data_IF_345292995325
#
_entry.id   IF_345292995325
#
_cell.length_a   1.000
_cell.length_b   1.000
_cell.length_c   1.000
_cell.angle_alpha   90.00
_cell.angle_beta   90.00
_cell.angle_gamma   90.00
#
_symmetry.space_group_name_H-M   'P 1'
#
loop_
_entity.id
_entity.type
_entity.pdbx_description
1 polymer ?
#
# COMPACT_ATOMS: atom_id res chain seq x y z
N UNK A 1 6.08 -8.18 -73.41
CA UNK A 1 5.42 -8.65 -71.91
C UNK A 1 5.66 -7.96 -70.87
N UNK A 2 4.53 -7.26 -70.52
CA UNK A 2 3.92 -8.49 -69.12
C UNK A 2 4.65 -7.47 -68.00
N UNK A 3 4.58 -6.47 -66.51
CA UNK A 3 3.15 -6.79 -66.26
C UNK A 3 3.44 -5.34 -65.68
N UNK A 4 1.58 -4.25 -65.47
CA UNK A 4 1.44 -3.54 -64.32
C UNK A 4 1.91 -3.76 -63.01
N UNK A 5 2.05 -2.79 -61.98
CA UNK A 5 1.02 -2.30 -60.94
C UNK A 5 1.71 -1.13 -60.55
N UNK A 6 0.81 -0.17 -60.41
CA UNK A 6 0.42 0.38 -59.54
C UNK A 6 -0.30 0.43 -58.39
N UNK A 7 0.18 1.00 -57.50
CA UNK A 7 -0.61 1.25 -56.37
C UNK A 7 0.00 1.98 -54.70
N UNK A 8 -0.86 3.39 -54.58
CA UNK A 8 -0.77 3.85 -53.28
C UNK A 8 -1.44 3.87 -52.28
N UNK A 9 -0.66 2.74 -51.30
CA UNK A 9 -1.37 2.67 -50.01
C UNK A 9 -0.52 2.64 -49.13
N UNK A 10 0.00 3.30 -48.06
CA UNK A 10 -0.91 3.87 -47.13
C UNK A 10 -0.33 4.93 -46.24
N UNK A 11 -1.47 5.60 -45.35
CA UNK A 11 -0.92 6.88 -44.37
C UNK A 11 -0.46 6.32 -43.29
N UNK A 12 1.35 5.99 -43.47
CA UNK A 12 1.71 5.84 -41.96
C UNK A 12 1.61 6.81 -40.68
N UNK A 13 1.16 6.67 -40.54
CA UNK A 13 0.29 7.52 -39.16
C UNK A 13 0.86 6.62 -38.06
N UNK A 14 2.46 7.11 -37.61
CA UNK A 14 2.98 6.11 -36.84
C UNK A 14 2.16 6.31 -35.42
N UNK A 15 2.24 5.07 -35.15
CA UNK A 15 2.01 5.38 -33.10
C UNK A 15 2.50 6.29 -32.59
N UNK A 16 1.78 7.52 -32.30
CA UNK A 16 2.05 8.33 -30.88
C UNK A 16 1.47 7.62 -30.09
N UNK A 17 2.67 6.63 -29.62
CA UNK A 17 2.55 5.72 -28.38
C UNK A 17 2.54 6.83 -27.23
N UNK A 18 1.16 7.20 -26.61
CA UNK A 18 1.59 7.84 -25.12
C UNK A 18 2.23 7.12 -24.14
N UNK A 19 3.45 7.70 -23.44
CA UNK A 19 3.96 7.55 -22.43
C UNK A 19 3.06 6.72 -21.41
N UNK A 20 3.70 5.34 -21.65
CA UNK A 20 2.78 4.76 -20.38
C UNK A 20 3.86 4.76 -19.12
N UNK A 21 3.10 5.74 -18.41
CA UNK A 21 3.63 5.70 -17.08
C UNK A 21 3.32 4.59 -16.28
N UNK A 22 3.96 3.67 -15.95
CA UNK A 22 3.72 2.65 -15.89
C UNK A 22 2.87 2.20 -14.77
N UNK A 23 1.61 1.97 -14.75
CA UNK A 23 0.54 1.88 -14.06
C UNK A 23 0.74 0.28 -13.80
N UNK A 24 1.87 0.11 -12.33
CA UNK A 24 1.98 -0.69 -12.07
C UNK A 24 0.27 -1.80 -11.95
N UNK A 25 0.57 -3.13 -12.75
CA UNK A 25 -0.99 -3.15 -12.43
C UNK A 25 -1.06 -3.80 -11.28
N UNK A 26 -2.58 -3.71 -10.48
CA UNK A 26 -2.68 -3.57 -8.89
C UNK A 26 -2.20 -5.36 -8.86
N UNK A 27 -1.47 -5.43 -7.90
CA UNK A 27 -0.94 -7.25 -7.36
C UNK A 27 -2.22 -8.22 -7.61
N UNK A 28 -2.07 -8.85 -8.01
CA UNK A 28 -3.36 -10.09 -8.02
C UNK A 28 -4.27 -10.28 -6.67
N UNK A 29 -3.90 -9.60 -5.76
CA UNK A 29 -4.03 -9.73 -4.68
C UNK A 29 -4.54 -9.08 -3.66
N UNK A 30 -4.57 -7.50 -4.75
CA UNK A 30 -4.71 -6.10 -3.99
C UNK A 30 -6.51 -6.11 -3.41
N UNK A 31 -6.31 -6.36 -2.17
CA UNK A 31 -7.81 -5.75 -1.34
C UNK A 31 -7.78 -4.50 -0.66
N UNK A 32 -8.40 -3.13 -0.87
CA UNK A 32 -8.14 -1.93 -0.47
C UNK A 32 -8.39 -1.73 0.77
N UNK A 33 -8.15 -0.63 2.03
CA UNK A 33 -8.65 -0.40 3.12
C UNK A 33 -10.11 -0.12 3.18
N UNK A 34 -10.81 -1.09 4.37
CA UNK A 34 -11.97 -0.95 4.73
C UNK A 34 -12.53 0.23 5.69
N UNK A 35 -11.22 0.56 6.86
CA UNK A 35 -11.48 2.03 7.62
C UNK A 35 -10.55 2.76 7.54
N UNK A 36 -11.06 3.90 8.51
CA UNK A 36 -10.26 5.45 8.57
C UNK A 36 -8.87 4.84 8.79
N UNK A 37 -8.36 3.73 10.21
CA UNK A 37 -7.16 3.49 10.70
C UNK A 37 -6.59 2.41 9.61
N UNK A 38 -7.21 1.45 8.86
CA UNK A 38 -6.38 0.80 7.39
C UNK A 38 -6.12 1.88 6.76
N UNK A 39 -6.84 2.52 5.98
CA UNK A 39 -6.39 3.23 5.20
C UNK A 39 -5.31 4.63 5.91
N UNK A 40 -5.12 5.48 6.50
CA UNK A 40 -3.98 5.69 7.63
C UNK A 40 -2.81 4.95 7.63
N UNK A 41 -2.66 3.55 7.79
CA UNK A 41 -1.67 2.69 8.07
C UNK A 41 -1.44 2.34 6.63
N UNK A 42 -1.91 2.34 5.50
CA UNK A 42 -1.76 2.03 3.69
C UNK A 42 -0.87 3.17 3.53
N UNK A 43 -1.37 3.70 3.92
CA UNK A 43 -0.55 5.55 3.31
C UNK A 43 0.19 5.92 4.11
N UNK A 44 0.67 5.67 4.83
CA UNK A 44 2.34 5.77 5.71
C UNK A 44 2.98 4.74 5.65
N UNK A 45 2.11 3.53 5.00
CA UNK A 45 3.30 2.56 4.42
C UNK A 45 3.65 2.89 2.89
N UNK A 46 2.49 3.27 2.36
CA UNK A 46 3.14 3.34 1.18
C UNK A 46 3.94 4.90 0.84
N UNK A 47 3.87 5.60 1.91
CA UNK A 47 5.01 6.38 1.47
C UNK A 47 6.45 6.80 2.25
N UNK A 48 6.49 5.33 3.28
CA UNK A 48 7.57 5.35 3.75
C UNK A 48 8.25 4.05 2.92
N UNK A 49 7.64 3.62 2.28
CA UNK A 49 8.12 1.91 1.28
C UNK A 49 8.30 2.40 0.05
N UNK A 50 7.57 3.37 -0.34
CA UNK A 50 8.09 4.03 -2.00
C UNK A 50 7.21 3.14 -2.52
N UNK A 51 5.77 2.75 -2.48
CA UNK A 51 5.29 2.07 -2.85
C UNK A 51 3.63 2.52 -3.40
N UNK A 52 3.38 2.70 -4.80
CA UNK A 52 2.35 3.15 -5.29
C UNK A 52 0.86 2.75 -4.34
N UNK A 53 0.81 1.46 -4.05
CA UNK A 53 -0.05 0.48 -3.58
C UNK A 53 -0.27 -0.08 -2.42
N UNK A 54 -0.79 -0.27 -1.50
CA UNK A 54 -0.62 -0.71 -0.26
C UNK A 54 -2.14 -1.80 0.18
N UNK A 55 -2.36 -2.84 0.06
CA UNK A 55 -3.66 -3.62 0.48
C UNK A 55 -3.57 -4.13 1.89
N UNK A 56 -4.57 -4.04 2.22
CA UNK A 56 -4.79 -4.45 3.67
C UNK A 56 -4.16 -5.71 4.16
N UNK A 57 -3.50 -6.60 3.38
CA UNK A 57 -3.38 -7.75 3.41
C UNK A 57 -1.86 -8.12 2.90
N UNK A 58 -1.27 -6.80 2.46
CA UNK A 58 -0.15 -6.25 2.35
C UNK A 58 0.92 -6.88 3.27
N UNK A 59 2.15 -7.91 3.41
CA UNK A 59 2.87 -8.41 4.37
C UNK A 59 4.28 -6.77 4.16
N UNK A 60 4.27 -5.99 5.40
CA UNK A 60 5.24 -4.73 5.56
C UNK A 60 6.98 -5.50 5.31
N UNK A 61 7.26 -7.03 5.51
CA UNK A 61 8.47 -7.34 5.48
C UNK A 61 8.38 -7.47 3.89
N UNK A 62 7.53 -7.96 3.59
CA UNK A 62 7.58 -8.77 2.06
C UNK A 62 7.51 -7.39 0.79
N UNK A 63 7.22 -6.03 1.14
CA UNK A 63 7.11 -4.88 0.86
C UNK A 63 8.21 -4.26 0.96
N UNK A 64 9.41 -4.77 1.42
CA UNK A 64 10.81 -4.15 1.78
C UNK A 64 11.13 -3.41 3.15
N UNK A 65 9.74 -3.11 4.33
CA UNK A 65 9.78 -2.98 5.63
C UNK A 65 11.09 -3.70 6.47
N UNK A 66 11.73 -2.72 7.13
CA UNK A 66 12.66 -3.12 8.13
C UNK A 66 12.52 -2.64 9.48
N UNK A 67 13.35 -2.87 10.68
CA UNK A 67 12.77 -2.16 11.58
C UNK A 67 12.89 -0.94 11.71
N UNK A 68 13.98 -0.08 11.36
CA UNK A 68 13.54 1.26 11.36
C UNK A 68 12.52 1.76 10.60
N UNK A 69 11.96 1.74 9.53
CA UNK A 69 10.95 2.29 9.15
C UNK A 69 9.50 1.29 10.07
N UNK A 70 9.46 0.35 10.52
CA UNK A 70 8.63 -0.07 11.76
C UNK A 70 8.45 0.86 13.21
N UNK A 71 9.81 1.05 13.30
CA UNK A 71 9.60 2.19 14.24
C UNK A 71 9.33 3.39 14.62
N UNK A 72 9.86 4.06 12.77
CA UNK A 72 8.98 4.82 12.57
C UNK A 72 7.49 5.28 12.01
N UNK A 73 6.98 4.41 11.61
CA UNK A 73 5.44 4.12 11.46
C UNK A 73 4.45 4.05 13.05
N UNK A 74 5.41 3.33 13.50
CA UNK A 74 4.51 2.91 15.37
C UNK A 74 4.64 4.04 15.94
N UNK A 75 5.68 5.05 15.87
CA UNK A 75 5.81 6.66 16.54
C UNK A 75 4.83 7.06 15.86
N UNK A 76 4.67 7.44 14.39
CA UNK A 76 3.64 8.11 13.93
C UNK A 76 2.17 7.71 14.21
N UNK A 77 1.98 6.47 14.44
CA UNK A 77 0.91 5.52 15.00
C UNK A 77 0.39 6.20 16.55
N UNK A 78 1.45 6.69 17.15
CA UNK A 78 1.06 6.90 18.67
C UNK A 78 0.92 7.93 18.97
N UNK A 79 1.71 8.96 17.82
CA UNK A 79 1.24 10.43 17.91
C UNK A 79 -0.19 10.40 17.01
N UNK A 80 -0.79 9.94 16.25
CA UNK A 80 -1.90 9.67 15.45
C UNK A 80 -2.80 9.43 16.50
N UNK A 81 -2.62 8.71 17.07
CA UNK A 81 -3.91 7.58 18.14
C UNK A 81 -4.13 7.71 19.42
N UNK A 82 -2.34 8.15 20.24
CA UNK A 82 -2.16 8.05 21.51
C UNK A 82 -2.10 6.57 22.20
N UNK A 83 -1.46 5.88 20.97
CA UNK A 83 -1.78 4.59 21.46
C UNK A 83 -0.19 3.90 21.59
N UNK A 84 0.33 3.98 21.93
CA UNK A 84 1.90 3.06 22.33
C UNK A 84 1.85 1.52 21.80
N UNK A 85 2.43 1.22 20.55
CA UNK A 85 2.42 -0.06 20.16
C UNK A 85 3.49 -0.46 20.10
N UNK A 86 4.20 -2.14 20.89
CA UNK A 86 5.28 -2.63 21.01
C UNK A 86 5.72 -2.63 19.52
N UNK A 87 7.23 -2.62 19.25
CA UNK A 87 7.42 -3.11 18.06
C UNK A 87 7.84 -4.46 17.80
N UNK A 88 7.51 -5.32 19.13
CA UNK A 88 6.88 -6.51 18.21
C UNK A 88 5.53 -6.67 18.02
N UNK A 89 4.96 -5.93 17.52
CA UNK A 89 3.52 -6.06 17.19
C UNK A 89 3.59 -6.32 16.27
N UNK A 90 4.26 -5.20 15.16
CA UNK A 90 4.47 -5.26 13.74
C UNK A 90 5.16 -6.67 13.10
N UNK A 91 5.82 -7.59 14.02
CA UNK A 91 6.38 -9.01 13.74
C UNK A 91 5.21 -9.38 13.83
N UNK A 92 3.94 -9.75 14.41
CA UNK A 92 2.85 -10.69 14.87
C UNK A 92 1.88 -10.21 13.72
N UNK A 93 1.72 -9.26 13.64
CA UNK A 93 0.80 -8.23 12.95
C UNK A 93 1.18 -7.77 11.40
N UNK A 94 2.19 -8.48 10.68
CA UNK A 94 2.98 -7.56 9.33
C UNK A 94 1.74 -7.47 8.38
N UNK A 95 0.87 -7.20 8.40
CA UNK A 95 -0.26 -6.77 7.64
C UNK A 95 -1.16 -5.50 8.06
N UNK A 96 -1.66 -4.28 7.23
CA UNK A 96 -2.60 -3.08 7.46
C UNK A 96 -3.73 -3.37 8.63
N UNK A 97 -4.29 -4.85 8.11
CA UNK A 97 -5.60 -5.16 8.59
C UNK A 97 -5.29 -6.01 10.04
N UNK A 98 -4.19 -6.92 10.34
CA UNK A 98 -3.67 -7.10 11.97
C UNK A 98 -3.45 -6.31 12.53
N UNK A 99 -2.36 -4.89 11.83
CA UNK A 99 -1.88 -4.01 12.65
C UNK A 99 -2.75 -3.33 13.43
N UNK A 100 -4.05 -2.81 12.71
CA UNK A 100 -5.10 -2.26 12.84
C UNK A 100 -5.69 -2.82 13.74
N UNK A 101 -6.51 -4.10 13.63
CA UNK A 101 -6.57 -4.97 15.16
C UNK A 101 -6.50 -4.70 15.70
N UNK A 102 -5.09 -4.58 15.95
CA UNK A 102 -4.15 -4.51 17.29
C UNK A 102 -3.83 -3.05 18.10
N UNK A 103 -3.95 -2.25 17.02
CA UNK A 103 -3.72 -1.15 17.56
C UNK A 103 -5.79 -0.58 18.24
N UNK A 104 -6.60 -1.25 17.67
CA UNK A 104 -8.26 -1.05 18.22
C UNK A 104 -8.13 -1.78 19.07
N UNK A 105 -7.88 -2.74 19.75
CA UNK A 105 -7.70 -3.75 20.88
C UNK A 105 -7.33 -2.95 21.72
N UNK A 106 -5.77 -2.82 21.70
CA UNK A 106 -4.71 -1.58 23.07
C UNK A 106 -6.00 -0.51 23.02
N UNK A 107 -6.63 0.13 22.30
CA UNK A 107 -7.70 1.38 22.96
C UNK A 107 -8.29 0.76 23.53
N UNK A 108 -8.96 -0.08 23.26
CA UNK A 108 -10.47 -1.22 24.28
C UNK A 108 -9.38 -1.24 25.38
N UNK A 109 -8.70 -2.31 25.52
CA UNK A 109 -7.83 -2.03 26.78
C UNK A 109 -7.80 -1.04 27.75
N UNK A 110 -7.44 0.20 27.25
CA UNK A 110 -6.40 1.40 27.99
C UNK A 110 -8.33 2.12 28.55
N UNK A 111 -9.34 1.58 27.89
CA UNK A 111 -10.92 2.34 28.14
C UNK A 111 -11.24 1.49 29.38
N UNK A 112 -10.92 0.54 29.01
CA UNK A 112 -11.47 -0.56 30.46
C UNK A 112 -10.99 -0.46 31.54
N UNK A 113 -9.47 0.25 31.82
CA UNK A 113 -8.73 -0.04 32.86
C UNK A 113 -8.79 1.49 33.88
N UNK A 114 -9.58 1.96 33.02
CA UNK A 114 -9.90 3.93 33.67
C UNK A 114 -11.59 3.89 34.29
N UNK A 115 -12.12 2.34 34.09
CA UNK A 115 -13.65 2.23 34.71
C UNK A 115 -13.69 2.49 36.03
N UNK A 116 -14.27 3.49 37.24
CA UNK A 116 -14.33 3.06 38.42
C UNK A 116 -15.10 2.09 39.57
#
# INVERSE_FOLDING_TARGET
MTTDATGPKDAQLGPKEPVSRAEKEPAADYTPPRTELEAALADMWSDRLNVSLVGVHDDFFELGGHSILATQILVDVEHLYGTAIPARTLFLAPTVAELAQAIEGAQAHSRQESAP
#
